data_IF_502513960051
#
_entry.id   IF_502513960051
#
_cell.length_a   1.000
_cell.length_b   1.000
_cell.length_c   1.000
_cell.angle_alpha   90.00
_cell.angle_beta   90.00
_cell.angle_gamma   90.00
#
_symmetry.space_group_name_H-M   'P 1'
#
loop_
_entity.id
_entity.type
_entity.pdbx_description
1 polymer ?
#
# COMPACT_ATOMS: atom_id res chain seq x y z
N UNK A 1 32.37 46.18 -13.81
CA UNK A 1 32.23 44.06 -13.94
C UNK A 1 30.87 43.87 -13.13
N UNK A 2 30.12 43.04 -13.75
CA UNK A 2 29.15 42.14 -12.64
C UNK A 2 30.01 41.43 -12.11
N UNK A 3 29.79 40.46 -11.10
CA UNK A 3 30.07 39.62 -10.34
C UNK A 3 28.66 39.27 -9.51
N UNK A 4 28.26 37.89 -11.00
CA UNK A 4 27.15 37.33 -10.42
C UNK A 4 27.27 36.28 -9.12
N UNK A 5 26.34 36.40 -8.23
CA UNK A 5 26.22 35.02 -7.85
C UNK A 5 26.85 34.20 -7.55
N UNK A 6 26.81 33.64 -6.17
CA UNK A 6 26.30 32.15 -5.57
C UNK A 6 25.90 31.91 -4.35
N UNK A 7 24.68 32.48 -4.28
CA UNK A 7 24.40 31.31 -3.13
C UNK A 7 24.21 30.02 -3.30
N UNK A 8 25.50 28.97 -2.54
CA UNK A 8 24.59 27.50 -2.01
C UNK A 8 23.34 27.25 -1.72
N UNK A 9 22.63 26.67 -2.75
CA UNK A 9 21.27 26.15 -2.37
C UNK A 9 22.05 24.57 -1.90
N UNK A 10 21.34 24.76 -0.88
CA UNK A 10 21.57 23.62 -0.08
C UNK A 10 20.61 22.63 -0.07
N UNK A 11 21.04 21.64 -1.12
CA UNK A 11 19.66 20.54 -1.49
C UNK A 11 19.60 19.67 -0.52
N UNK A 12 18.51 20.24 0.10
CA UNK A 12 18.17 19.10 1.16
C UNK A 12 17.86 17.82 0.66
N UNK A 13 18.34 17.02 0.17
CA UNK A 13 18.43 15.60 -0.19
C UNK A 13 17.48 14.89 0.90
N UNK A 14 16.40 15.53 1.16
CA UNK A 14 15.62 14.66 2.42
C UNK A 14 14.63 13.57 1.12
N UNK A 15 15.63 12.51 1.69
CA UNK A 15 14.75 11.19 1.52
C UNK A 15 13.66 11.24 2.28
N UNK A 16 12.44 11.63 2.44
CA UNK A 16 11.23 11.12 2.71
C UNK A 16 11.16 9.84 2.33
N UNK A 17 12.02 8.74 3.44
CA UNK A 17 11.45 7.67 3.66
C UNK A 17 9.96 7.92 3.33
N UNK A 18 9.67 6.74 2.42
CA UNK A 18 7.95 7.04 1.50
C UNK A 18 6.98 6.50 2.78
N UNK A 19 6.24 6.87 2.77
CA UNK A 19 5.41 6.81 4.40
C UNK A 19 4.23 5.57 3.81
N UNK A 20 4.02 5.10 3.02
CA UNK A 20 3.76 4.49 2.23
C UNK A 20 4.50 3.60 1.29
N UNK A 21 4.70 2.28 1.27
CA UNK A 21 5.91 1.44 0.47
C UNK A 21 4.76 0.16 0.15
N UNK A 22 4.90 -0.65 -1.12
CA UNK A 22 4.88 -2.05 -1.54
C UNK A 22 5.95 -2.42 -0.85
N UNK A 23 5.76 -3.45 -0.09
CA UNK A 23 7.29 -4.47 0.59
C UNK A 23 7.27 -5.89 -0.13
N UNK A 24 8.13 -7.09 0.27
CA UNK A 24 8.33 -8.01 0.47
C UNK A 24 8.36 -8.78 1.82
N UNK A 25 8.37 -9.87 2.00
CA UNK A 25 8.53 -10.74 3.06
C UNK A 25 9.44 -11.75 2.95
N UNK A 26 10.88 -11.19 3.61
CA UNK A 26 11.68 -12.26 4.03
C UNK A 26 12.18 -12.29 2.50
N UNK A 27 12.28 -11.32 1.41
CA UNK A 27 12.66 -11.47 -0.22
C UNK A 27 11.26 -12.24 -0.56
N UNK A 28 10.62 -12.56 -0.25
CA UNK A 28 9.79 -13.53 -0.84
C UNK A 28 8.49 -12.83 -0.92
N UNK A 29 7.17 -13.09 -2.06
CA UNK A 29 6.04 -12.75 -2.51
C UNK A 29 5.19 -13.78 -1.58
N UNK A 30 5.56 -15.12 -1.26
CA UNK A 30 4.80 -15.93 -0.52
C UNK A 30 4.97 -15.45 0.78
N UNK A 31 3.50 -15.65 1.57
CA UNK A 31 2.99 -14.49 2.66
C UNK A 31 2.46 -15.63 3.55
N UNK A 32 2.30 -16.33 3.16
CA UNK A 32 1.91 -17.84 3.95
C UNK A 32 1.86 -17.65 5.65
N UNK A 33 3.68 -17.20 5.55
CA UNK A 33 4.18 -17.19 7.08
C UNK A 33 4.11 -16.05 8.02
N UNK A 34 2.85 -14.77 7.15
CA UNK A 34 2.89 -14.12 7.79
C UNK A 34 1.59 -14.26 8.93
N UNK A 35 1.86 -13.41 10.71
CA UNK A 35 0.34 -13.62 11.12
C UNK A 35 -0.58 -12.74 10.67
N UNK A 36 -1.77 -13.00 10.54
CA UNK A 36 -2.98 -12.24 9.69
C UNK A 36 -3.76 -11.78 11.43
N UNK A 37 -3.73 -10.54 11.24
CA UNK A 37 -4.61 -9.73 12.27
C UNK A 37 -6.13 -9.75 11.64
N UNK A 38 -7.05 -10.44 10.78
CA UNK A 38 -7.92 -10.13 10.50
C UNK A 38 -8.17 -9.93 9.01
N UNK A 39 -9.13 -10.35 8.09
CA UNK A 39 -10.03 -9.98 7.42
C UNK A 39 -10.50 -8.60 6.98
N UNK A 40 -9.98 -7.74 6.26
CA UNK A 40 -10.45 -6.14 6.25
C UNK A 40 -12.04 -6.22 5.49
N UNK A 41 -13.10 -5.74 6.12
CA UNK A 41 -14.35 -5.68 5.87
C UNK A 41 -14.53 -4.76 4.25
N UNK A 42 -15.47 -5.14 4.06
CA UNK A 42 -16.12 -4.20 2.86
C UNK A 42 -17.14 -3.51 3.27
N UNK A 43 -16.96 -2.24 3.06
CA UNK A 43 -18.67 -1.87 3.85
C UNK A 43 -18.59 -0.74 2.57
N UNK A 44 -18.35 -0.97 1.54
CA UNK A 44 -19.01 -0.30 -0.06
C UNK A 44 -18.35 -0.66 -1.21
N UNK A 45 -18.86 0.23 -2.30
CA UNK A 45 -18.27 -0.17 -3.35
C UNK A 45 -16.55 0.05 -3.64
N UNK A 46 -15.49 -1.26 -3.74
CA UNK A 46 -14.64 -0.97 -3.51
C UNK A 46 -13.54 -0.29 -2.51
N UNK A 47 -14.70 -0.04 -1.24
CA UNK A 47 -13.82 0.54 0.16
C UNK A 47 -13.80 -1.10 0.94
N UNK A 48 -12.72 -1.04 1.87
CA UNK A 48 -12.38 -1.68 2.86
C UNK A 48 -12.17 -0.63 3.96
N UNK A 49 -12.41 -1.39 5.22
CA UNK A 49 -12.23 -0.85 6.43
C UNK A 49 -10.86 -2.33 7.18
N UNK A 50 -9.81 -1.91 7.59
CA UNK A 50 -9.07 -2.88 8.30
C UNK A 50 -9.01 -2.49 10.16
N UNK A 51 -9.93 -3.11 10.49
CA UNK A 51 -9.69 -3.33 12.17
C UNK A 51 -10.41 -1.81 12.70
N UNK A 52 -10.13 -1.33 13.51
CA UNK A 52 -10.61 -0.14 13.93
C UNK A 52 -9.66 0.82 14.18
N UNK A 53 -8.70 1.06 13.56
CA UNK A 53 -8.00 2.10 13.54
C UNK A 53 -7.85 3.38 12.84
N UNK A 54 -9.06 3.10 11.81
CA UNK A 54 -9.15 3.64 10.35
C UNK A 54 -8.28 3.80 9.39
N UNK A 55 -7.97 2.34 9.49
CA UNK A 55 -7.33 1.93 8.38
C UNK A 55 -7.90 1.75 6.85
N UNK A 56 -7.78 2.38 6.02
CA UNK A 56 -8.96 2.32 4.41
C UNK A 56 -8.34 1.92 3.67
N UNK A 57 -8.88 0.99 2.62
CA UNK A 57 -8.19 0.83 1.58
C UNK A 57 -9.20 0.80 0.36
N UNK A 58 -8.85 1.50 -1.06
CA UNK A 58 -10.21 2.14 -1.84
C UNK A 58 -9.54 1.63 -3.21
N UNK A 59 -10.60 0.81 -3.88
CA UNK A 59 -10.07 0.27 -5.23
C UNK A 59 -10.73 0.47 -6.32
N UNK A 60 -10.41 1.01 -7.64
CA UNK A 60 -10.98 1.47 -8.57
C UNK A 60 -10.42 0.83 -9.60
N UNK A 61 -10.32 -0.06 -10.37
CA UNK A 61 -9.88 -0.44 -11.53
C UNK A 61 -7.90 -0.59 -11.33
N UNK A 62 -7.35 -0.11 -11.75
CA UNK A 62 -6.27 -0.76 -11.59
C UNK A 62 -5.05 0.31 -10.24
N UNK A 63 -6.02 1.41 -9.55
CA UNK A 63 -5.92 2.03 -8.44
C UNK A 63 -6.44 1.56 -7.62
N UNK A 64 -5.14 1.85 -6.17
CA UNK A 64 -5.39 1.24 -5.16
C UNK A 64 -4.80 2.70 -4.14
N UNK A 65 -5.68 2.83 -3.14
CA UNK A 65 -5.36 3.86 -2.55
C UNK A 65 -5.47 3.12 -1.16
N UNK A 66 -4.20 3.48 -0.29
CA UNK A 66 -3.94 3.13 0.80
C UNK A 66 -3.49 4.43 2.15
N UNK A 67 -4.88 3.94 2.68
CA UNK A 67 -4.47 5.15 4.25
C UNK A 67 -4.79 4.31 5.05
N UNK A 68 -3.21 4.73 5.82
CA UNK A 68 -3.34 4.32 7.36
C UNK A 68 -4.35 5.38 8.06
N UNK A 69 -4.87 4.65 9.09
CA UNK A 69 -5.51 5.23 10.59
C UNK A 69 -4.49 5.85 11.12
N UNK A 70 -4.87 5.60 12.60
CA UNK A 70 -3.83 6.24 13.57
C UNK A 70 -2.90 5.44 13.91
N UNK A 71 -2.80 4.44 13.62
CA UNK A 71 -1.44 3.38 13.83
C UNK A 71 -1.02 2.97 12.32
N UNK A 72 0.35 2.35 12.39
CA UNK A 72 1.19 2.15 11.06
C UNK A 72 0.64 0.33 11.10
N UNK A 73 0.35 0.27 9.96
CA UNK A 73 -0.48 -0.51 9.08
C UNK A 73 0.10 -1.35 7.80
N UNK A 74 -0.09 -2.36 7.86
CA UNK A 74 0.53 -3.95 6.93
C UNK A 74 -0.74 -4.74 6.48
N UNK A 75 -0.99 -4.54 5.09
CA UNK A 75 -1.78 -5.11 4.71
C UNK A 75 -1.06 -5.76 3.71
N UNK A 76 -2.13 -7.03 3.04
CA UNK A 76 -2.13 -8.07 1.84
C UNK A 76 -3.50 -7.81 1.24
N UNK A 77 -3.50 -7.44 -0.13
CA UNK A 77 -4.42 -7.06 -1.12
C UNK A 77 -4.11 -8.28 -2.31
N UNK A 78 -4.93 -9.76 -1.81
CA UNK A 78 -5.10 -10.30 -2.92
C UNK A 78 -6.18 -9.70 -4.17
N UNK A 79 -6.02 -9.67 -5.49
CA UNK A 79 -6.70 -9.54 -6.61
C UNK A 79 -6.44 -10.48 -7.25
N UNK A 80 -8.03 -10.98 -8.00
CA UNK A 80 -8.98 -12.10 -8.51
C UNK A 80 -8.32 -12.06 -10.02
N UNK A 81 -7.81 -11.38 -10.88
CA UNK A 81 -7.78 -11.27 -12.23
C UNK A 81 -6.62 -10.62 -12.49
N UNK A 82 -5.57 -10.96 -13.60
CA UNK A 82 -4.98 -10.38 -14.64
C UNK A 82 -4.92 -10.12 -16.05
N UNK A 83 -4.51 -9.76 -16.62
CA UNK A 83 -4.66 -9.38 -18.27
C UNK A 83 -4.72 -10.48 -19.07
N UNK A 84 -3.59 -11.57 -18.82
CA UNK A 84 -3.39 -12.74 -19.29
C UNK A 84 -4.09 -13.87 -19.04
N UNK A 85 -5.09 -13.76 -17.91
CA UNK A 85 -5.78 -14.68 -17.50
C UNK A 85 -5.29 -15.56 -16.14
N UNK A 86 -3.98 -14.87 -15.47
CA UNK A 86 -3.30 -15.83 -14.13
C UNK A 86 -4.40 -15.26 -12.94
N UNK A 87 -4.48 -15.78 -11.91
CA UNK A 87 -5.12 -15.57 -10.88
C UNK A 87 -4.41 -15.58 -9.46
N UNK A 88 -4.63 -14.85 -8.66
CA UNK A 88 -4.26 -14.91 -7.02
C UNK A 88 -3.00 -14.01 -7.10
N UNK A 89 -2.66 -12.65 -7.89
CA UNK A 89 -1.75 -11.77 -7.04
C UNK A 89 -1.92 -10.81 -6.13
N UNK A 90 -1.01 -11.28 -4.74
CA UNK A 90 -0.67 -10.72 -3.76
C UNK A 90 0.09 -9.68 -4.05
N UNK A 91 0.06 -8.66 -3.05
CA UNK A 91 0.95 -7.51 -2.91
C UNK A 91 0.67 -7.11 -1.17
N UNK A 92 1.82 -7.28 -0.69
CA UNK A 92 2.12 -6.56 0.52
C UNK A 92 2.30 -5.19 0.69
N UNK A 93 1.90 -4.00 1.42
CA UNK A 93 1.97 -2.94 1.30
C UNK A 93 1.89 -2.41 3.06
N UNK A 94 3.02 -1.73 3.38
CA UNK A 94 3.25 -1.00 4.68
C UNK A 94 2.90 0.25 4.99
N UNK A 95 1.78 0.82 5.27
CA UNK A 95 2.26 2.31 5.36
C UNK A 95 1.69 2.96 6.93
N UNK A 96 2.76 4.29 7.18
CA UNK A 96 2.82 4.81 8.62
C UNK A 96 1.63 5.64 8.90
N UNK A 97 1.08 5.44 10.28
CA UNK A 97 0.28 6.42 10.70
C UNK A 97 0.03 7.70 10.25
N UNK A 98 -1.46 7.80 10.21
CA UNK A 98 -2.16 9.26 9.37
C UNK A 98 -1.27 8.99 7.64
N UNK A 99 -0.52 8.31 7.19
CA UNK A 99 -0.36 8.62 5.85
C UNK A 99 -0.94 7.73 4.81
N UNK A 100 -0.60 8.05 3.44
CA UNK A 100 -1.48 7.90 2.68
C UNK A 100 -0.69 7.56 1.00
N UNK A 101 -0.83 6.62 0.42
CA UNK A 101 -0.78 6.65 -1.17
C UNK A 101 -1.46 6.20 -2.08
N UNK A 102 -1.04 6.18 -3.54
CA UNK A 102 -1.61 5.76 -4.64
C UNK A 102 -0.99 4.20 -4.91
N UNK A 103 -1.72 3.29 -5.65
CA UNK A 103 -0.71 2.37 -6.12
C UNK A 103 -1.40 2.31 -7.40
N UNK A 104 -0.63 2.40 -8.47
CA UNK A 104 -1.19 1.06 -9.71
C UNK A 104 -0.32 0.42 -10.22
N UNK A 105 -1.89 -0.58 -10.23
CA UNK A 105 -1.41 -2.26 -10.45
C UNK A 105 -2.20 -2.86 -11.60
N UNK A 106 -1.93 -3.12 -12.32
CA UNK A 106 -2.49 -3.51 -14.12
C UNK A 106 -3.21 -4.34 -13.87
N UNK A 107 -2.89 -5.99 -12.80
CA UNK A 107 -3.16 -6.82 -12.07
C UNK A 107 -4.18 -6.64 -11.07
N UNK A 108 -4.18 -5.84 -10.80
CA UNK A 108 -5.54 -5.45 -9.58
C UNK A 108 -6.76 -4.62 -10.77
N UNK A 109 -6.99 -4.96 -11.98
CA UNK A 109 -7.57 -3.93 -12.53
C UNK A 109 -9.35 -4.74 -12.66
N UNK A 110 -9.13 -5.94 -12.50
CA UNK A 110 -10.82 -6.79 -11.63
C UNK A 110 -10.25 -6.91 -10.29
N UNK A 111 -12.03 -7.52 -9.86
CA UNK A 111 -12.27 -7.68 -8.72
C UNK A 111 -10.92 -7.79 -7.42
N UNK A 112 -11.17 -7.22 -6.07
CA UNK A 112 -10.29 -7.98 -5.16
C UNK A 112 -10.88 -9.24 -4.59
N UNK A 113 -10.04 -10.20 -4.10
CA UNK A 113 -10.83 -11.46 -3.77
C UNK A 113 -11.05 -11.14 -2.17
N UNK A 114 -9.67 -11.08 -1.17
CA UNK A 114 -9.58 -10.33 0.07
C UNK A 114 -8.51 -9.05 0.29
N UNK A 115 -8.73 -8.68 1.48
CA UNK A 115 -8.06 -7.46 2.03
C UNK A 115 -7.51 -8.29 3.72
N UNK A 116 -6.34 -8.53 3.76
CA UNK A 116 -5.90 -8.80 5.16
C UNK A 116 -5.07 -8.81 5.99
N UNK A 117 -4.93 -7.90 7.40
CA UNK A 117 -4.44 -6.78 8.20
C UNK A 117 -3.02 -7.85 8.84
N UNK A 118 -1.89 -7.61 8.81
CA UNK A 118 -1.22 -8.06 9.34
C UNK A 118 -0.32 -7.69 10.45
N UNK A 119 -0.41 -8.44 11.20
CA UNK A 119 0.09 -7.63 12.87
C UNK A 119 1.15 -7.93 13.62
N UNK A 120 2.10 -9.16 12.63
CA UNK A 120 3.52 -9.68 13.71
C UNK A 120 4.06 -9.89 12.48
N UNK A 121 5.60 -9.62 12.40
CA UNK A 121 6.42 -10.64 11.45
C UNK A 121 6.92 -11.57 12.07
#
# INVERSE_FOLDING_TARGET
MKLFSTLPLALFVGNALADCAQGTFNGSTDFSQMKRGGDCTRKGEGVWFCGDSGTTITHKQSQLMFRAGSVDSTVIINCIQTPDGAFNYGYLYHCSAGSSARFRKSYCKGEISSITSIIEF
#
